data_IF_458753889517
#
_entry.id   IF_458753889517
#
_cell.length_a   1.000
_cell.length_b   1.000
_cell.length_c   1.000
_cell.angle_alpha   90.00
_cell.angle_beta   90.00
_cell.angle_gamma   90.00
#
_symmetry.space_group_name_H-M   'P 1'
#
loop_
_entity.id
_entity.type
_entity.pdbx_description
1 polymer ?
#
# COMPACT_ATOMS: atom_id res chain seq x y z
N UNK A 1 -19.70 -4.60 28.77
CA UNK A 1 -19.60 -3.01 28.44
C UNK A 1 -18.61 -3.03 27.55
N UNK A 2 -18.90 -2.74 26.02
CA UNK A 2 -18.38 -3.26 25.11
C UNK A 2 -17.89 -1.90 24.76
N UNK A 3 -16.60 -1.67 25.20
CA UNK A 3 -15.40 -0.34 25.03
C UNK A 3 -15.01 -0.54 23.78
N UNK A 4 -15.08 -0.96 22.59
CA UNK A 4 -14.30 -1.71 21.25
C UNK A 4 -14.22 -0.40 20.00
N UNK A 5 -14.55 1.09 20.47
CA UNK A 5 -14.01 2.14 19.58
C UNK A 5 -12.93 2.85 20.17
N UNK A 6 -11.66 1.80 19.59
CA UNK A 6 -10.76 2.17 19.62
C UNK A 6 -10.90 3.55 18.32
N UNK A 7 -10.88 4.79 18.90
CA UNK A 7 -10.51 6.00 18.58
C UNK A 7 -9.34 6.44 17.75
N UNK A 8 -9.57 5.82 16.17
CA UNK A 8 -8.71 6.02 14.96
C UNK A 8 -7.80 6.85 15.43
N UNK A 9 -6.36 6.83 15.77
CA UNK A 9 -5.24 7.43 16.29
C UNK A 9 -4.50 8.18 15.11
N UNK A 10 -4.40 9.47 15.60
CA UNK A 10 -3.28 10.16 14.74
C UNK A 10 -2.42 9.90 14.02
N UNK A 11 -2.00 8.44 14.78
CA UNK A 11 -0.75 7.59 14.25
C UNK A 11 -1.37 6.49 12.88
N UNK A 12 -2.30 6.35 12.78
CA UNK A 12 -2.78 5.30 12.28
C UNK A 12 -3.34 5.88 10.91
N UNK A 13 -3.49 7.50 11.03
CA UNK A 13 -4.45 8.76 10.14
C UNK A 13 -2.79 8.80 9.19
N UNK A 14 -1.86 9.28 10.06
CA UNK A 14 -0.56 9.34 9.05
C UNK A 14 -0.03 8.07 8.56
N UNK A 15 -0.44 6.94 9.02
CA UNK A 15 0.46 5.86 8.55
C UNK A 15 -0.67 5.42 6.81
N UNK A 16 -1.51 5.54 7.04
CA UNK A 16 -2.51 5.13 5.93
C UNK A 16 -2.18 6.38 4.78
N UNK A 17 -1.99 7.87 5.29
CA UNK A 17 -1.51 9.03 4.36
C UNK A 17 -0.13 8.72 3.47
N UNK A 18 0.67 7.60 4.83
CA UNK A 18 2.30 7.90 3.89
C UNK A 18 1.93 6.25 3.31
N UNK A 19 0.94 5.41 3.27
CA UNK A 19 0.66 4.42 2.61
C UNK A 19 0.16 4.55 1.40
N UNK A 20 -1.22 5.60 0.83
CA UNK A 20 -1.41 6.60 -0.26
C UNK A 20 -0.06 7.39 -0.92
N UNK A 21 1.35 7.50 -0.43
CA UNK A 21 2.16 8.23 -0.39
C UNK A 21 2.71 7.54 -1.87
N UNK A 22 3.49 8.32 -3.09
CA UNK A 22 4.41 8.10 -3.60
C UNK A 22 6.13 7.23 -3.19
N UNK A 23 5.93 7.37 -2.42
CA UNK A 23 7.53 6.87 -1.17
C UNK A 23 7.22 5.71 -0.36
N UNK A 24 6.91 4.32 -0.73
CA UNK A 24 6.47 3.48 0.39
C UNK A 24 6.19 2.13 -0.78
N UNK A 25 6.60 1.43 -0.30
CA UNK A 25 5.50 -0.48 -0.46
C UNK A 25 4.70 -0.75 0.78
N UNK A 26 3.81 -0.83 -0.24
CA UNK A 26 2.51 -1.18 1.05
C UNK A 26 2.15 -2.23 0.89
N UNK A 27 1.86 -2.44 1.59
CA UNK A 27 1.17 -4.27 2.00
C UNK A 27 -0.71 -3.85 2.36
N UNK A 28 -1.62 -4.04 1.66
CA UNK A 28 -3.14 -4.04 2.27
C UNK A 28 -3.18 -5.56 2.89
N UNK A 29 -3.51 -5.50 4.11
CA UNK A 29 -3.71 -6.90 4.73
C UNK A 29 -5.23 -7.61 5.00
N UNK A 30 -5.74 -8.32 4.80
CA UNK A 30 -7.19 -9.07 5.53
C UNK A 30 -6.59 -9.82 7.15
N UNK A 31 -5.46 -9.85 7.51
CA UNK A 31 -5.30 -10.35 8.78
C UNK A 31 -5.78 -9.81 9.71
N UNK A 32 -6.65 -9.00 9.84
CA UNK A 32 -7.87 -8.38 10.75
C UNK A 32 -8.78 -9.46 10.67
N UNK A 33 -8.73 -10.20 9.83
CA UNK A 33 -10.19 -10.80 9.53
C UNK A 33 -10.22 -12.49 8.47
N UNK A 34 -8.77 -12.79 8.35
CA UNK A 34 -8.69 -14.19 7.57
C UNK A 34 -7.64 -14.88 8.36
N UNK A 35 -7.50 -15.61 9.60
CA UNK A 35 -6.67 -16.54 9.86
C UNK A 35 -5.43 -17.02 9.06
N UNK A 36 -3.96 -17.02 9.49
CA UNK A 36 -3.03 -17.52 8.55
C UNK A 36 -2.19 -16.60 7.35
N UNK A 37 -2.69 -15.39 7.51
CA UNK A 37 -2.50 -14.24 6.69
C UNK A 37 -1.98 -13.39 7.36
N UNK A 38 -1.46 -13.40 8.29
CA UNK A 38 0.08 -12.80 8.71
C UNK A 38 1.19 -13.32 8.35
N UNK A 39 1.29 -14.43 8.29
CA UNK A 39 2.83 -15.12 7.40
C UNK A 39 2.61 -14.73 6.46
N UNK A 40 1.90 -14.74 5.45
CA UNK A 40 1.80 -14.46 4.15
C UNK A 40 2.09 -12.73 4.21
N UNK A 41 1.66 -12.02 4.90
CA UNK A 41 2.34 -10.60 5.13
C UNK A 41 3.64 -10.48 5.26
N UNK A 42 3.99 -11.25 6.22
CA UNK A 42 5.71 -11.60 6.75
C UNK A 42 6.69 -11.65 5.38
N UNK A 43 5.84 -12.64 4.63
CA UNK A 43 7.03 -13.00 3.99
C UNK A 43 7.00 -11.72 2.67
N UNK A 44 5.91 -11.52 2.19
CA UNK A 44 5.43 -10.18 1.30
C UNK A 44 6.98 -9.02 1.90
N UNK A 45 6.69 -8.70 3.42
CA UNK A 45 7.15 -7.47 3.89
C UNK A 45 9.06 -8.20 3.63
N UNK A 46 9.58 -9.39 3.81
CA UNK A 46 10.70 -10.01 3.43
C UNK A 46 11.29 -9.53 1.93
N UNK A 47 10.47 -9.82 1.28
CA UNK A 47 10.42 -10.15 -0.03
C UNK A 47 10.87 -8.54 -0.72
N UNK A 48 9.44 -7.52 -0.07
CA UNK A 48 9.91 -6.09 -0.38
C UNK A 48 11.16 -5.63 -0.02
N UNK A 49 11.29 -5.70 1.49
CA UNK A 49 12.92 -5.31 1.98
C UNK A 49 13.82 -6.02 0.89
N UNK A 50 13.46 -7.46 0.92
CA UNK A 50 15.15 -7.98 -0.17
C UNK A 50 15.18 -7.06 -1.57
N UNK A 51 13.87 -6.68 -2.28
CA UNK A 51 13.87 -5.60 -3.46
C UNK A 51 14.07 -4.66 -3.34
N UNK A 52 13.92 -3.71 -2.30
CA UNK A 52 14.50 -2.86 -1.58
C UNK A 52 15.98 -2.63 -1.35
N UNK A 53 16.76 -3.76 -0.74
CA UNK A 53 17.86 -3.55 -0.73
C UNK A 53 18.82 -3.68 -1.91
N UNK A 54 18.24 -4.10 -3.30
CA UNK A 54 18.89 -3.89 -4.48
C UNK A 54 18.86 -2.73 -5.13
N UNK A 55 18.01 -2.06 -4.39
CA UNK A 55 18.21 -0.30 -4.98
C UNK A 55 18.80 0.13 -4.26
N UNK A 56 18.84 2.09 -4.37
CA UNK A 56 19.39 2.95 -3.64
C UNK A 56 18.27 3.74 -2.96
N UNK A 57 16.97 2.80 -2.66
CA UNK A 57 15.67 3.79 -2.45
C UNK A 57 15.77 3.43 -0.38
N UNK A 58 15.34 4.57 0.11
CA UNK A 58 15.15 4.68 1.26
C UNK A 58 13.77 4.23 1.77
N UNK A 59 12.68 3.45 1.24
CA UNK A 59 11.43 3.58 1.36
C UNK A 59 10.76 2.72 1.99
N UNK A 60 9.91 3.13 3.26
CA UNK A 60 9.46 2.30 3.94
C UNK A 60 8.36 1.03 3.29
N UNK A 61 8.53 -0.36 4.07
CA UNK A 61 7.77 -1.24 3.64
C UNK A 61 6.64 -0.89 4.72
N UNK A 62 5.04 -0.79 4.57
CA UNK A 62 4.28 -0.28 5.44
C UNK A 62 3.12 -1.20 5.47
N UNK A 63 2.63 -2.53 6.11
CA UNK A 63 1.20 -3.01 6.12
C UNK A 63 0.25 -2.49 6.95
N UNK A 64 -0.87 -2.34 6.13
CA UNK A 64 -2.28 -2.14 6.80
C UNK A 64 -3.40 -2.76 6.73
N UNK A 65 -3.93 -2.86 7.39
CA UNK A 65 -5.54 -3.95 7.36
C UNK A 65 -6.62 -3.09 6.49
N UNK A 66 -7.15 -3.97 5.46
CA UNK A 66 -8.11 -3.47 5.17
C UNK A 66 -9.35 -2.82 5.90
N UNK A 67 -9.11 -3.19 7.10
CA UNK A 67 -10.69 -2.45 7.84
C UNK A 67 -10.16 -1.01 8.74
N UNK A 68 -8.52 -0.95 8.88
CA UNK A 68 -7.74 0.36 8.85
C UNK A 68 -8.22 1.32 8.29
N UNK A 69 -8.01 0.93 6.59
CA UNK A 69 -8.14 1.79 5.49
C UNK A 69 -9.30 2.48 5.56
N UNK A 70 -10.37 1.01 5.25
CA UNK A 70 -11.73 1.51 5.50
C UNK A 70 -11.54 2.54 6.33
N UNK A 71 -11.52 2.54 7.26
CA UNK A 71 -12.05 2.99 9.09
C UNK A 71 -11.86 4.69 8.69
N UNK A 72 -10.56 4.77 7.76
CA UNK A 72 -9.73 6.17 7.72
C UNK A 72 -9.83 7.06 6.21
N UNK A 73 -10.05 6.21 5.27
CA UNK A 73 -10.05 6.75 3.51
C UNK A 73 -11.00 7.61 3.75
N UNK A 74 -12.21 7.72 4.79
CA UNK A 74 -13.43 8.70 4.80
C UNK A 74 -12.88 9.88 5.27
N UNK A 75 -11.83 9.97 6.27
CA UNK A 75 -11.93 11.01 7.00
C UNK A 75 -10.62 11.63 6.29
N UNK A 76 -9.93 11.02 5.69
CA UNK A 76 -8.70 12.09 4.82
C UNK A 76 -9.27 12.16 3.28
N UNK A 77 -10.18 11.73 2.77
CA UNK A 77 -10.82 11.86 1.28
C UNK A 77 -10.60 13.45 0.61
N UNK A 78 -10.94 14.24 1.38
CA UNK A 78 -10.89 15.30 1.11
C UNK A 78 -9.33 16.23 0.79
N UNK A 79 -8.19 15.27 1.53
CA UNK A 79 -7.09 15.84 1.33
C UNK A 79 -6.25 14.68 0.64
N UNK A 80 -6.64 13.64 -0.17
CA UNK A 80 -5.85 12.99 -0.96
C UNK A 80 -5.54 13.48 -2.04
N UNK A 81 -4.56 13.62 -3.05
CA UNK A 81 -4.20 14.18 -4.08
C UNK A 81 -5.22 13.07 -5.36
N UNK A 82 -5.11 13.30 -6.62
CA UNK A 82 -5.92 12.53 -7.57
C UNK A 82 -5.67 11.11 -7.61
N UNK A 83 -4.22 11.09 -7.87
CA UNK A 83 -3.45 9.76 -7.88
C UNK A 83 -4.26 8.31 -7.01
N UNK A 84 -3.63 9.87 -5.10
CA UNK A 84 -4.50 8.89 -4.05
C UNK A 84 -5.81 8.57 -3.92
N UNK A 85 -6.70 9.29 -4.63
CA UNK A 85 -7.65 9.08 -4.67
C UNK A 85 -8.01 7.92 -5.95
N UNK A 86 -7.43 8.05 -6.90
CA UNK A 86 -7.96 6.84 -7.91
C UNK A 86 -7.62 5.50 -6.91
N UNK A 87 -6.70 5.30 -6.19
CA UNK A 87 -5.80 4.09 -5.94
C UNK A 87 -6.55 3.74 -4.87
N UNK A 88 -7.15 4.38 -3.93
CA UNK A 88 -8.36 4.24 -2.83
C UNK A 88 -9.41 3.70 -3.33
N UNK A 89 -9.81 4.38 -4.41
CA UNK A 89 -10.84 3.82 -5.59
C UNK A 89 -10.99 2.14 -6.50
N UNK A 90 -9.65 2.10 -6.55
CA UNK A 90 -9.50 0.66 -6.97
C UNK A 90 -8.95 -0.48 -5.69
N UNK A 91 -8.75 0.19 -4.33
CA UNK A 91 -8.36 -1.04 -3.85
C UNK A 91 -10.20 -1.22 -3.03
N UNK A 92 -10.94 -0.20 -3.49
CA UNK A 92 -11.98 -0.13 -2.97
C UNK A 92 -12.94 -1.34 -3.77
N UNK A 93 -12.76 -1.32 -5.11
CA UNK A 93 -13.53 -1.77 -6.19
C UNK A 93 -13.02 -3.05 -6.08
N UNK A 94 -11.68 -3.64 -5.94
CA UNK A 94 -11.13 -5.18 -5.51
C UNK A 94 -11.85 -5.60 -4.24
N UNK A 95 -11.92 -4.84 -3.33
CA UNK A 95 -12.55 -5.41 -2.36
C UNK A 95 -13.80 -5.62 -2.66
N UNK A 96 -15.16 -4.93 -3.33
CA UNK A 96 -16.23 -5.23 -3.72
C UNK A 96 -16.33 -6.08 -4.67
N UNK A 97 -15.59 -6.60 -5.59
CA UNK A 97 -15.13 -7.76 -6.57
C UNK A 97 -15.35 -8.74 -6.40
N UNK A 98 -14.00 -8.87 -5.28
CA UNK A 98 -13.74 -10.32 -4.83
C UNK A 98 -13.56 -10.66 -3.26
N UNK A 99 -14.16 -9.85 -2.62
CA UNK A 99 -14.00 -9.64 -0.95
C UNK A 99 -12.76 -9.83 -0.79
N UNK A 100 -12.66 -10.77 0.40
CA UNK A 100 -10.74 -10.76 1.19
C UNK A 100 -10.17 -11.33 -0.07
N UNK A 101 -11.15 -12.62 -0.79
CA UNK A 101 -10.07 -13.16 -1.50
C UNK A 101 -8.99 -11.72 -2.57
N UNK A 102 -9.45 -10.88 -2.40
CA UNK A 102 -8.45 -9.78 -3.54
C UNK A 102 -6.90 -9.49 -2.15
N UNK A 103 -6.95 -10.03 -1.02
CA UNK A 103 -6.04 -9.76 -0.64
C UNK A 103 -4.65 -10.93 -0.01
N UNK A 104 -3.89 -10.66 -0.33
CA UNK A 104 -3.15 -9.33 0.28
C UNK A 104 -3.08 -8.08 -1.19
N UNK A 105 -2.96 -7.28 -1.12
CA UNK A 105 -2.87 -6.38 -2.49
C UNK A 105 -1.55 -5.21 -1.88
N UNK A 106 -0.72 -5.44 -2.93
CA UNK A 106 0.82 -4.55 -2.78
C UNK A 106 0.71 -4.13 -3.88
N UNK A 107 1.25 -2.95 -3.29
CA UNK A 107 1.09 -1.10 -4.18
C UNK A 107 2.88 -0.52 -3.96
N UNK A 108 2.97 0.24 -4.90
CA UNK A 108 4.50 0.82 -5.27
C UNK A 108 4.51 1.83 -6.10
N UNK A 109 5.08 3.02 -5.38
CA UNK A 109 4.50 4.19 -5.82
C UNK A 109 3.16 4.82 -6.29
N UNK A 110 2.02 4.62 -5.66
CA UNK A 110 1.06 4.81 -5.61
C UNK A 110 0.39 3.76 -6.99
N UNK A 111 0.94 2.70 -7.42
CA UNK A 111 0.21 1.98 -8.14
C UNK A 111 -0.04 0.73 -7.94
N UNK A 112 -0.77 0.31 -8.05
CA UNK A 112 -1.34 -1.68 -7.71
C UNK A 112 -0.33 -2.57 -8.67
N UNK A 113 0.57 -3.43 -7.86
CA UNK A 113 1.41 -3.96 -8.41
C UNK A 113 0.85 -5.69 -8.58
N UNK A 114 0.16 -5.96 -7.22
CA UNK A 114 -0.27 -6.93 -7.35
C UNK A 114 -1.66 -7.74 -6.40
N UNK A 115 -2.46 -8.29 -6.55
CA UNK A 115 -3.69 -8.74 -5.60
C UNK A 115 -3.68 -10.03 -5.71
N UNK A 116 -4.41 -10.82 -4.30
CA UNK A 116 -5.17 -11.72 -3.53
C UNK A 116 -3.76 -12.50 -4.06
N UNK A 117 -2.32 -12.90 -3.63
CA UNK A 117 -1.10 -13.42 -3.61
C UNK A 117 0.08 -12.79 -3.91
N UNK A 118 1.08 -13.39 -3.06
CA UNK A 118 1.80 -12.74 -2.71
C UNK A 118 3.13 -12.46 -4.10
N UNK A 119 3.34 -11.79 -4.57
CA UNK A 119 4.22 -11.03 -5.56
C UNK A 119 5.79 -11.79 -5.47
N UNK A 120 6.57 -12.02 -6.26
CA UNK A 120 7.54 -12.69 -6.34
C UNK A 120 8.51 -11.70 -6.39
N UNK A 121 9.77 -11.23 -5.50
CA UNK A 121 10.82 -10.39 -5.79
C UNK A 121 11.00 -9.31 -7.01
N UNK A 122 10.98 -10.17 -8.49
CA UNK A 122 11.21 -9.57 -9.39
C UNK A 122 9.79 -8.18 -9.75
N UNK A 123 8.94 -9.02 -9.33
CA UNK A 123 7.89 -8.22 -9.66
C UNK A 123 7.69 -6.68 -8.88
N UNK A 124 8.39 -6.43 -8.02
CA UNK A 124 8.93 -5.72 -6.52
C UNK A 124 9.47 -4.75 -7.23
N UNK A 125 11.19 -5.66 -7.68
CA UNK A 125 11.91 -4.87 -8.35
C UNK A 125 11.61 -3.71 -10.10
N UNK A 126 10.51 -4.72 -10.48
CA UNK A 126 10.27 -3.79 -11.90
C UNK A 126 9.54 -2.75 -11.43
N UNK A 127 8.67 -2.90 -10.81
CA UNK A 127 7.99 -1.43 -10.15
C UNK A 127 8.43 -0.61 -9.48
N UNK A 128 9.40 -0.97 -8.60
CA UNK A 128 10.51 0.15 -8.30
C UNK A 128 11.46 0.87 -9.50
N UNK A 129 11.98 0.24 -10.38
CA UNK A 129 12.43 0.59 -11.48
C UNK A 129 12.02 1.59 -12.23
N UNK A 130 10.53 1.31 -12.56
CA UNK A 130 9.34 1.95 -13.51
C UNK A 130 9.25 3.57 -12.67
N UNK A 131 8.92 3.13 -11.01
CA UNK A 131 8.75 4.36 -9.93
C UNK A 131 9.97 5.67 -10.21
N UNK A 132 11.14 5.09 -10.23
CA UNK A 132 12.16 5.45 -10.01
C UNK A 132 12.22 5.98 -11.75
N UNK A 133 12.45 5.73 -12.99
CA UNK A 133 12.38 6.34 -13.92
C UNK A 133 11.36 7.13 -14.25
N UNK A 134 9.72 7.04 -13.76
CA UNK A 134 9.40 8.07 -13.68
C UNK A 134 9.52 9.58 -13.53
N UNK A 135 10.06 9.24 -11.90
CA UNK A 135 10.69 10.47 -10.96
C UNK A 135 11.79 11.25 -11.86
N UNK A 136 13.21 10.16 -12.33
CA UNK A 136 13.48 10.99 -12.86
C UNK A 136 13.32 11.89 -14.21
N UNK A 137 12.40 11.08 -14.81
CA UNK A 137 11.96 12.01 -15.87
C UNK A 137 10.75 13.46 -15.85
N UNK A 138 10.30 12.94 -14.81
CA UNK A 138 9.74 14.52 -14.14
C UNK A 138 11.03 15.35 -13.89
N UNK A 139 11.61 15.05 -13.28
CA UNK A 139 12.82 15.82 -13.05
C UNK A 139 13.75 16.54 -14.00
N UNK A 140 13.44 15.59 -14.93
CA UNK A 140 14.63 16.41 -16.00
C UNK A 140 13.30 17.78 -17.00
N UNK A 141 12.18 17.06 -17.08
CA UNK A 141 11.16 17.66 -17.27
C UNK A 141 10.47 19.17 -16.39
N UNK A 142 11.15 19.40 -15.70
CA UNK A 142 10.70 20.72 -14.64
C UNK A 142 12.17 21.61 -14.26
N UNK A 143 12.82 21.33 -15.59
CA UNK A 143 13.62 22.30 -15.59
C UNK A 143 13.14 23.22 -17.32
N UNK A 144 12.40 23.92 -16.78
CA UNK A 144 11.95 24.39 -18.12
C UNK A 144 11.24 25.81 -18.07
#
# INVERSE_FOLDING_TARGET
MLDFFKKTSKEDINQVKRALGPDAIVVVSASCCMPGTSQVDEEIEATARNALAETTLDWPVITITVTTAQSILPKISAELSVKAGELASQVSELFMTHGLSAFPIIIVDQTLVSYGGAPDQAMILNALSKATETKKDAALQGIQ
#
